data_IF_810041985170
#
_entry.id   IF_810041985170
#
_cell.length_a   1.000
_cell.length_b   1.000
_cell.length_c   1.000
_cell.angle_alpha   90.00
_cell.angle_beta   90.00
_cell.angle_gamma   90.00
#
_symmetry.space_group_name_H-M   'P 1'
#
loop_
_entity.id
_entity.type
_entity.pdbx_description
1 polymer ?
#
# COMPACT_ATOMS: atom_id res chain seq x y z
N UNK A 1 8.01 -27.05 -17.36
CA UNK A 1 8.71 -26.20 -16.25
C UNK A 1 7.73 -26.26 -14.74
N UNK A 2 8.09 -26.94 -14.34
CA UNK A 2 7.57 -27.17 -12.51
C UNK A 2 8.08 -25.76 -11.67
N UNK A 3 6.12 -24.89 -12.04
CA UNK A 3 6.35 -23.82 -10.86
C UNK A 3 5.81 -23.83 -10.11
N UNK A 4 6.20 -23.65 -8.68
CA UNK A 4 5.32 -24.05 -7.54
C UNK A 4 4.85 -23.00 -6.92
N UNK A 5 4.61 -21.76 -7.54
CA UNK A 5 4.18 -20.41 -7.10
C UNK A 5 4.01 -19.62 -8.29
N UNK A 6 2.62 -18.18 -8.27
CA UNK A 6 2.67 -17.13 -8.84
C UNK A 6 2.59 -16.31 -7.88
N UNK A 7 2.94 -15.10 -7.77
CA UNK A 7 2.56 -13.43 -7.41
C UNK A 7 2.67 -12.76 -8.85
N UNK A 8 1.76 -11.23 -8.53
CA UNK A 8 1.69 -10.31 -9.38
C UNK A 8 2.30 -8.99 -8.58
N UNK A 9 3.31 -8.07 -9.47
CA UNK A 9 3.18 -6.90 -9.05
C UNK A 9 2.45 -5.56 -9.30
N UNK A 10 1.25 -6.72 -10.57
CA UNK A 10 0.00 -5.25 -10.66
C UNK A 10 -1.07 -5.19 -10.07
N UNK A 11 -1.64 -4.63 -9.39
CA UNK A 11 -2.90 -4.62 -8.63
C UNK A 11 -4.45 -4.90 -9.18
N UNK A 12 -4.06 -4.43 -10.49
CA UNK A 12 -5.88 -5.37 -11.31
C UNK A 12 -5.28 -7.00 -11.11
N UNK A 13 -4.57 -7.32 -11.35
CA UNK A 13 -3.98 -9.03 -11.41
C UNK A 13 -4.25 -9.54 -10.32
N UNK A 14 -3.85 -8.96 -8.90
CA UNK A 14 -4.30 -9.44 -8.14
C UNK A 14 -5.59 -10.33 -7.37
N UNK A 15 -6.82 -9.56 -7.94
CA UNK A 15 -8.02 -9.82 -7.68
C UNK A 15 -8.43 -11.04 -8.47
N UNK A 16 -7.88 -11.20 -10.18
CA UNK A 16 -8.39 -12.10 -10.75
C UNK A 16 -7.07 -13.10 -10.75
N UNK A 17 -5.80 -13.30 -9.95
CA UNK A 17 -5.27 -14.53 -9.10
C UNK A 17 -5.59 -15.14 -8.45
N UNK A 18 -6.43 -14.33 -7.58
CA UNK A 18 -7.22 -14.46 -6.35
C UNK A 18 -8.39 -15.15 -6.27
N UNK A 19 -9.00 -14.77 -7.38
CA UNK A 19 -10.69 -15.11 -7.96
C UNK A 19 -10.39 -16.46 -8.69
N UNK A 20 -9.26 -16.90 -8.86
CA UNK A 20 -8.47 -18.20 -9.95
C UNK A 20 -7.65 -18.98 -9.02
N UNK A 21 -7.54 -19.00 -7.73
CA UNK A 21 -6.72 -19.81 -6.64
C UNK A 21 -6.65 -21.45 -6.33
N UNK A 22 -8.23 -21.54 -6.74
CA UNK A 22 -8.61 -23.12 -6.68
C UNK A 22 -7.84 -23.71 -8.15
N UNK A 23 -8.34 -23.18 -9.03
CA UNK A 23 -7.60 -23.38 -10.73
C UNK A 23 -6.17 -23.73 -10.48
N UNK A 24 -5.06 -23.05 -10.24
CA UNK A 24 -3.97 -22.78 -9.77
C UNK A 24 -3.52 -23.84 -8.92
N UNK A 25 -4.30 -23.93 -7.70
CA UNK A 25 -4.20 -25.32 -6.78
C UNK A 25 -4.18 -26.66 -7.28
N UNK A 26 -5.26 -26.80 -8.04
CA UNK A 26 -5.37 -27.57 -8.74
C UNK A 26 -4.51 -28.31 -9.64
N UNK A 27 -3.83 -26.94 -10.25
CA UNK A 27 -2.76 -27.43 -11.27
C UNK A 27 -1.01 -27.51 -10.45
N UNK A 28 -1.10 -27.69 -9.20
CA UNK A 28 -0.31 -27.87 -7.86
C UNK A 28 0.58 -26.62 -7.87
N UNK A 29 -0.35 -25.07 -8.21
CA UNK A 29 0.56 -23.76 -8.02
C UNK A 29 -0.08 -23.36 -7.16
N UNK A 30 0.72 -22.90 -6.30
CA UNK A 30 0.50 -21.57 -5.33
C UNK A 30 0.13 -20.40 -5.45
N UNK A 31 -1.30 -19.74 -5.88
CA UNK A 31 -1.23 -18.08 -5.43
C UNK A 31 -0.31 -17.45 -4.22
N UNK A 32 0.54 -16.70 -4.10
CA UNK A 32 1.37 -15.90 -3.33
C UNK A 32 0.75 -14.74 -3.15
N UNK A 33 -0.48 -14.40 -2.89
CA UNK A 33 -1.29 -13.22 -2.35
C UNK A 33 -2.06 -13.12 -1.63
N UNK A 34 -3.02 -12.38 -1.29
CA UNK A 34 -3.99 -12.27 0.04
C UNK A 34 -5.71 -12.99 -0.85
N UNK A 35 -6.13 -12.88 -0.40
CA UNK A 35 -7.60 -12.99 -0.67
C UNK A 35 -8.46 -12.59 -1.78
N UNK A 36 -9.76 -12.43 -2.53
CA UNK A 36 -9.88 -12.34 -3.59
C UNK A 36 -10.63 -10.71 -3.06
N UNK A 37 -11.59 -10.44 -1.45
CA UNK A 37 -12.63 -9.75 -1.06
C UNK A 37 -11.30 -8.60 -0.60
N UNK A 38 -9.93 -9.06 -0.23
CA UNK A 38 -9.24 -8.38 0.52
C UNK A 38 -8.16 -7.37 -0.82
N UNK A 39 -8.02 -8.46 -1.84
CA UNK A 39 -7.36 -7.23 -3.03
C UNK A 39 -8.51 -6.36 -3.78
N UNK A 40 -9.33 -6.64 -3.54
CA UNK A 40 -10.80 -6.03 -4.09
C UNK A 40 -11.01 -4.43 -3.36
N UNK A 41 -11.18 -4.25 -1.90
CA UNK A 41 -11.02 -3.53 -0.64
C UNK A 41 -10.03 -2.65 -0.48
N UNK A 42 -8.59 -3.04 -1.22
CA UNK A 42 -7.05 -2.59 -1.53
C UNK A 42 -7.38 -2.03 -2.46
N UNK A 43 -7.93 -2.19 -3.51
CA UNK A 43 -8.59 -1.21 -5.36
C UNK A 43 -9.54 -0.71 -4.66
N UNK A 44 -10.54 -0.77 -3.87
CA UNK A 44 -11.37 0.40 -3.61
C UNK A 44 -10.93 1.44 -2.28
N UNK A 45 -10.85 2.73 -2.07
CA UNK A 45 -10.39 3.25 -1.36
C UNK A 45 -11.15 3.94 -0.53
N UNK A 46 -12.44 3.74 -1.00
CA UNK A 46 -13.67 4.63 0.17
C UNK A 46 -14.03 2.87 1.38
N UNK A 47 -13.71 1.36 0.53
CA UNK A 47 -13.96 0.02 1.02
C UNK A 47 -12.50 0.54 1.75
N UNK A 48 -11.63 0.55 1.49
CA UNK A 48 -10.33 0.43 2.63
C UNK A 48 -10.30 1.55 3.27
N UNK A 49 -11.21 2.53 3.52
CA UNK A 49 -11.67 4.39 4.95
C UNK A 49 -12.66 3.45 5.37
N UNK A 50 -13.86 2.87 5.04
CA UNK A 50 -14.59 1.90 5.63
C UNK A 50 -14.27 0.87 6.36
N UNK A 51 -13.19 0.47 5.91
CA UNK A 51 -12.75 -0.79 7.27
C UNK A 51 -11.79 -0.06 8.20
N UNK A 52 -11.07 0.91 7.95
CA UNK A 52 -10.22 1.15 9.08
C UNK A 52 -10.66 2.14 9.90
N UNK A 53 -12.00 2.76 9.43
CA UNK A 53 -12.50 3.24 10.39
C UNK A 53 -13.18 2.78 11.74
N UNK A 54 -14.26 1.16 10.76
CA UNK A 54 -14.80 0.49 11.68
C UNK A 54 -13.92 -0.28 12.73
N UNK A 55 -12.40 -0.22 12.12
CA UNK A 55 -11.66 -0.74 12.84
C UNK A 55 -11.02 0.17 14.09
N UNK A 56 -11.11 1.61 14.02
CA UNK A 56 -11.00 2.55 14.85
C UNK A 56 -9.56 2.67 14.59
N UNK A 57 -8.72 2.38 13.19
CA UNK A 57 -7.66 3.09 12.90
C UNK A 57 -7.57 3.91 11.75
N UNK A 58 -6.51 5.28 12.19
CA UNK A 58 -6.42 6.50 11.75
C UNK A 58 -6.45 6.50 9.87
N UNK A 59 -7.51 6.84 9.84
CA UNK A 59 -6.90 7.68 8.31
C UNK A 59 -7.61 8.75 7.83
N UNK A 60 -7.43 9.27 6.58
CA UNK A 60 -8.13 10.60 6.51
C UNK A 60 -9.46 10.54 5.93
N UNK A 61 -10.44 11.66 6.43
CA UNK A 61 -12.12 11.62 6.10
C UNK A 61 -11.72 11.71 4.91
N UNK A 62 -13.07 10.60 3.96
CA UNK A 62 -12.97 10.58 2.85
C UNK A 62 -14.60 10.39 2.56
N UNK A 63 -14.76 10.87 0.99
CA UNK A 63 -16.23 10.77 0.76
C UNK A 63 -16.15 10.86 -0.89
N UNK A 64 -17.46 10.20 -1.47
CA UNK A 64 -17.82 10.10 -2.63
C UNK A 64 -19.03 11.18 -2.74
N UNK A 65 -20.17 11.40 -1.40
CA UNK A 65 -21.13 12.41 -1.76
C UNK A 65 -20.07 13.66 -1.49
N UNK A 66 -20.47 14.56 -2.29
CA UNK A 66 -19.87 16.12 -2.42
C UNK A 66 -20.70 16.85 -1.34
N UNK A 67 -22.08 16.66 -1.37
CA UNK A 67 -23.05 16.77 -0.34
C UNK A 67 -22.65 16.84 1.27
N UNK A 68 -22.25 15.26 1.25
CA UNK A 68 -21.88 14.88 2.74
C UNK A 68 -20.59 15.34 3.22
N UNK A 69 -19.46 16.39 2.18
CA UNK A 69 -18.50 16.55 2.49
C UNK A 69 -18.68 18.11 2.89
N UNK A 70 -19.21 18.67 2.03
CA UNK A 70 -19.97 19.86 2.15
C UNK A 70 -20.80 20.20 3.62
N UNK A 71 -21.56 19.18 4.26
CA UNK A 71 -22.38 19.31 4.98
C UNK A 71 -21.01 19.64 6.56
N UNK A 72 -20.07 18.43 6.26
CA UNK A 72 -19.30 18.53 7.42
C UNK A 72 -18.06 19.53 7.18
N UNK A 73 -17.52 20.34 6.26
CA UNK A 73 -16.67 21.30 6.14
C UNK A 73 -18.05 22.75 6.92
N UNK A 74 -19.28 22.74 6.86
CA UNK A 74 -20.09 23.90 7.38
C UNK A 74 -19.85 23.49 8.96
N UNK A 75 -19.45 22.06 9.95
CA UNK A 75 -19.38 21.78 10.65
C UNK A 75 -17.97 21.65 11.22
N UNK A 76 -17.22 22.37 10.40
CA UNK A 76 -15.79 22.48 10.63
C UNK A 76 -15.09 21.19 10.80
N UNK A 77 -15.44 20.28 10.64
CA UNK A 77 -15.14 18.79 10.67
C UNK A 77 -14.06 18.45 10.07
N UNK A 78 -13.71 19.11 8.29
CA UNK A 78 -13.15 18.91 7.49
C UNK A 78 -12.94 20.28 6.53
N UNK A 79 -12.11 20.79 6.12
CA UNK A 79 -11.97 21.62 5.00
C UNK A 79 -11.06 21.63 3.78
N UNK A 80 -11.41 22.42 3.32
CA UNK A 80 -10.23 22.70 1.98
C UNK A 80 -8.72 23.00 2.19
N UNK A 81 -7.72 22.85 2.32
CA UNK A 81 -7.86 21.86 0.73
C UNK A 81 -7.66 20.55 1.10
N UNK A 82 -8.54 20.07 -0.20
CA UNK A 82 -8.60 18.50 -0.01
C UNK A 82 -7.71 17.94 -1.73
N UNK A 83 -7.63 16.31 -1.13
CA UNK A 83 -7.21 15.28 -2.13
C UNK A 83 -8.83 15.02 -3.11
N UNK A 84 -8.38 15.13 -4.46
CA UNK A 84 -9.32 13.95 -5.14
C UNK A 84 -8.33 13.24 -6.13
N UNK A 85 -9.00 12.05 -5.82
CA UNK A 85 -8.44 10.60 -6.92
C UNK A 85 -9.73 9.57 -7.32
N UNK A 86 -9.85 8.72 -8.17
CA UNK A 86 -10.71 7.93 -8.20
C UNK A 86 -10.84 7.19 -7.07
N UNK A 87 -11.91 6.23 -6.67
CA UNK A 87 -12.23 5.73 -5.66
C UNK A 87 -11.52 4.22 -6.03
N UNK A 88 -11.61 3.51 -7.08
CA UNK A 88 -10.66 2.07 -7.62
C UNK A 88 -9.82 2.72 -8.61
N UNK A 89 -8.65 1.91 -8.45
CA UNK A 89 -7.41 2.06 -8.99
C UNK A 89 -5.85 2.28 -8.47
N UNK A 90 -5.06 1.89 -9.43
CA UNK A 90 -3.47 1.82 -8.47
C UNK A 90 -2.98 3.13 -9.24
N UNK A 91 -1.52 2.75 -8.97
CA UNK A 91 -0.70 4.12 -9.58
C UNK A 91 -0.51 5.86 -9.75
N UNK A 92 -1.27 6.26 -8.37
CA UNK A 92 -1.76 7.87 -8.37
C UNK A 92 -2.30 8.33 -9.76
N UNK A 93 -2.84 7.25 -10.85
CA UNK A 93 -2.91 8.11 -12.13
C UNK A 93 -3.92 9.01 -12.73
N UNK A 94 -4.53 9.85 -11.65
CA UNK A 94 -5.30 11.15 -11.13
C UNK A 94 -5.34 11.59 -9.77
N UNK A 95 -4.14 12.35 -9.44
CA UNK A 95 -4.43 13.05 -8.07
C UNK A 95 -4.24 14.38 -7.78
N UNK A 96 -5.15 15.16 -7.08
CA UNK A 96 -4.81 16.80 -7.55
C UNK A 96 -5.51 17.13 -6.09
N UNK A 97 -4.66 17.95 -5.74
CA UNK A 97 -4.72 18.85 -4.51
C UNK A 97 -5.65 20.05 -5.16
N UNK A 98 -6.73 20.13 -4.22
CA UNK A 98 -7.96 20.93 -4.26
C UNK A 98 -8.02 22.28 -3.37
N UNK A 99 -8.22 23.64 -3.59
CA UNK A 99 -8.09 24.48 -2.61
C UNK A 99 -9.79 24.88 -2.44
N UNK A 100 -10.22 24.97 -3.49
CA UNK A 100 -11.79 25.56 -3.18
C UNK A 100 -13.09 24.93 -3.79
N UNK A 101 -14.14 25.28 -3.56
CA UNK A 101 -15.65 24.37 -3.98
C UNK A 101 -15.53 24.56 -5.69
N UNK A 102 -15.27 25.40 -6.30
CA UNK A 102 -15.33 25.97 -7.43
C UNK A 102 -14.62 24.86 -8.20
N UNK A 103 -13.22 24.94 -7.83
CA UNK A 103 -12.13 23.91 -8.47
C UNK A 103 -13.12 22.24 -8.15
N UNK A 104 -13.36 22.02 -7.20
CA UNK A 104 -13.89 20.97 -6.96
C UNK A 104 -15.31 20.78 -7.61
N UNK A 105 -16.01 21.47 -7.63
CA UNK A 105 -17.30 21.65 -8.77
C UNK A 105 -17.06 20.76 -10.34
N UNK A 106 -16.00 21.81 -10.78
CA UNK A 106 -15.49 21.72 -12.14
C UNK A 106 -14.67 20.20 -12.12
N UNK A 107 -13.91 19.91 -11.20
CA UNK A 107 -13.48 18.16 -11.69
C UNK A 107 -14.79 17.07 -11.54
N UNK A 108 -15.41 17.23 -10.61
CA UNK A 108 -16.84 16.46 -10.36
C UNK A 108 -17.60 16.81 -11.74
N UNK A 109 -17.59 17.36 -12.12
CA UNK A 109 -18.37 17.95 -13.72
C UNK A 109 -18.33 17.18 -14.69
N UNK A 110 -16.74 16.32 -14.91
CA UNK A 110 -16.11 15.79 -16.01
C UNK A 110 -15.93 14.97 -15.55
N UNK A 111 -16.31 14.02 -14.12
CA UNK A 111 -15.99 12.49 -13.62
C UNK A 111 -16.59 12.23 -12.80
N UNK A 112 -17.10 10.74 -12.90
CA UNK A 112 -18.17 10.43 -11.57
C UNK A 112 -17.50 9.06 -10.72
N UNK A 113 -16.42 9.39 -11.07
CA UNK A 113 -15.77 7.90 -10.09
C UNK A 113 -14.69 8.27 -9.28
N UNK A 114 -14.76 9.67 -8.99
CA UNK A 114 -13.75 11.02 -8.15
C UNK A 114 -14.23 10.03 -6.53
N UNK A 115 -13.30 10.68 -5.76
CA UNK A 115 -13.71 10.38 -4.08
C UNK A 115 -13.18 11.82 -3.88
N UNK A 116 -13.60 12.16 -2.45
CA UNK A 116 -12.94 13.70 -1.69
C UNK A 116 -11.85 13.00 -0.74
N UNK A 117 -10.78 13.41 -0.44
CA UNK A 117 -9.97 12.96 0.91
C UNK A 117 -9.74 13.92 1.67
N UNK A 118 -9.31 14.43 2.76
CA UNK A 118 -8.72 15.38 3.43
C UNK A 118 -7.35 15.20 3.43
N UNK A 119 -6.89 16.39 3.29
CA UNK A 119 -5.53 16.98 2.80
C UNK A 119 -4.99 16.49 3.94
N UNK A 120 -3.85 15.84 3.98
CA UNK A 120 -2.75 15.39 4.78
C UNK A 120 -1.95 16.18 4.50
N UNK A 121 -1.45 17.17 5.94
CA UNK A 121 -0.12 17.50 5.56
C UNK A 121 0.89 17.16 6.57
N UNK A 122 1.98 15.78 6.08
CA UNK A 122 2.90 15.44 7.60
C UNK A 122 3.92 14.98 6.40
N UNK A 123 4.33 14.15 6.79
CA UNK A 123 5.85 13.01 6.96
C UNK A 123 5.36 12.06 5.80
N UNK A 124 5.51 11.85 4.57
CA UNK A 124 5.46 10.21 4.21
C UNK A 124 6.35 8.99 4.34
N UNK A 125 5.44 8.15 4.68
CA UNK A 125 5.75 7.29 5.34
C UNK A 125 5.37 5.43 4.16
N UNK A 126 6.04 4.70 3.70
CA UNK A 126 5.88 3.52 3.52
C UNK A 126 6.64 2.10 4.31
N UNK A 127 5.68 1.32 4.42
CA UNK A 127 5.93 -0.35 5.41
C UNK A 127 6.11 -1.31 4.22
N UNK A 128 6.98 -1.84 4.32
CA UNK A 128 7.17 -2.93 3.29
C UNK A 128 6.68 -4.57 4.42
N UNK A 129 5.75 -5.35 4.50
CA UNK A 129 5.49 -5.88 5.45
C UNK A 129 5.29 -7.68 4.37
N UNK A 130 5.69 -8.39 5.32
CA UNK A 130 5.82 -9.60 5.02
C UNK A 130 4.56 -10.31 6.09
N UNK A 131 3.81 -10.94 5.63
CA UNK A 131 2.58 -11.73 6.70
C UNK A 131 3.43 -13.13 6.15
N UNK A 132 3.22 -14.38 7.03
CA UNK A 132 3.55 -15.65 6.59
C UNK A 132 2.30 -16.24 6.17
N UNK A 133 2.04 -16.92 4.97
CA UNK A 133 1.67 -17.82 4.13
C UNK A 133 0.89 -18.68 4.86
N UNK A 134 1.13 -19.72 5.86
CA UNK A 134 0.75 -20.62 6.36
C UNK A 134 0.09 -20.06 7.56
N UNK A 135 0.60 -19.27 8.57
CA UNK A 135 0.09 -19.04 9.86
C UNK A 135 -0.90 -18.15 10.07
N UNK A 136 -0.19 -16.62 9.17
CA UNK A 136 -0.80 -15.43 9.20
C UNK A 136 -0.37 -14.81 10.25
N UNK A 137 0.74 -15.03 10.90
CA UNK A 137 1.49 -14.20 11.55
C UNK A 137 2.61 -13.12 11.24
N UNK A 138 2.06 -11.85 11.52
CA UNK A 138 3.45 -10.56 10.90
C UNK A 138 4.82 -11.15 11.02
N UNK A 139 5.58 -11.43 9.97
CA UNK A 139 6.77 -11.86 10.01
C UNK A 139 7.99 -10.86 9.96
N UNK A 140 7.85 -9.62 9.15
CA UNK A 140 8.56 -8.94 9.06
C UNK A 140 7.78 -7.50 8.68
N UNK A 141 7.99 -6.78 9.21
CA UNK A 141 7.76 -5.00 8.97
C UNK A 141 9.44 -4.17 8.80
N UNK A 142 9.38 -3.71 7.76
CA UNK A 142 10.50 -2.49 7.34
C UNK A 142 9.57 -1.15 6.81
N UNK A 143 10.23 0.11 7.79
CA UNK A 143 9.38 1.31 7.51
C UNK A 143 10.76 2.13 7.18
N UNK A 144 9.81 2.77 6.19
CA UNK A 144 10.92 3.67 5.56
C UNK A 144 10.34 5.33 5.31
N UNK A 145 10.85 6.48 5.76
CA UNK A 145 10.40 8.04 5.38
C UNK A 145 10.35 8.21 3.98
N UNK A 146 9.58 8.19 2.98
CA UNK A 146 9.74 8.67 2.10
C UNK A 146 10.21 10.30 1.40
N UNK A 147 11.88 10.00 1.09
CA UNK A 147 12.05 11.88 0.45
C UNK A 147 11.39 12.30 -0.22
N UNK A 148 11.54 11.31 -1.32
CA UNK A 148 11.37 11.83 -2.54
C UNK A 148 10.51 10.67 -3.49
N UNK A 149 9.05 11.09 -3.98
CA UNK A 149 8.12 10.24 -5.12
C UNK A 149 8.65 10.98 -6.42
N UNK A 150 8.50 9.86 -7.16
CA UNK A 150 8.63 10.12 -8.81
C UNK A 150 7.70 8.87 -9.33
N UNK A 151 6.83 9.79 -10.58
CA UNK A 151 5.92 8.55 -11.02
C UNK A 151 5.21 7.84 -10.37
N UNK A 152 4.34 8.01 -8.79
CA UNK A 152 4.04 7.56 -7.86
C UNK A 152 4.51 6.18 -7.79
N UNK A 153 6.05 6.69 -7.47
CA UNK A 153 6.84 5.73 -7.16
C UNK A 153 7.78 6.13 -5.37
N UNK A 154 8.36 5.58 -4.53
CA UNK A 154 9.15 5.99 -3.83
C UNK A 154 10.60 5.98 -4.46
N UNK A 155 11.30 7.63 -4.71
CA UNK A 155 12.27 7.52 -5.23
C UNK A 155 13.83 7.27 -4.78
N UNK A 156 13.65 8.15 -3.33
CA UNK A 156 14.41 8.56 -1.95
C UNK A 156 14.18 8.04 -1.08
N UNK A 157 14.06 7.32 -0.27
CA UNK A 157 13.49 7.21 1.14
C UNK A 157 14.90 6.95 2.12
N UNK A 158 14.77 6.70 3.47
CA UNK A 158 15.46 6.70 4.94
C UNK A 158 14.96 5.81 5.63
N UNK A 159 15.50 4.60 5.63
CA UNK A 159 14.97 3.65 7.32
C UNK A 159 14.86 3.97 8.14
N UNK A 160 13.85 3.84 9.16
CA UNK A 160 13.68 4.20 10.30
C UNK A 160 12.53 3.11 11.10
N UNK A 161 12.75 2.96 12.28
CA UNK A 161 12.35 2.26 13.62
C UNK A 161 11.54 2.57 14.02
N UNK A 162 10.33 2.54 14.45
CA UNK A 162 9.62 3.23 15.53
C UNK A 162 8.37 2.12 15.40
N UNK A 163 8.25 1.91 17.12
CA UNK A 163 7.60 0.89 18.13
C UNK A 163 5.95 1.04 17.97
N UNK A 164 5.36 2.06 17.82
CA UNK A 164 4.10 2.38 17.84
C UNK A 164 3.76 2.34 16.44
N UNK A 165 4.68 2.27 15.58
CA UNK A 165 3.97 2.33 13.88
C UNK A 165 4.06 0.42 13.84
N UNK A 166 4.55 0.05 14.48
CA UNK A 166 4.94 -1.31 13.87
C UNK A 166 3.53 -2.13 14.94
N UNK A 167 3.23 -1.48 16.34
CA UNK A 167 2.36 -2.05 16.68
C UNK A 167 0.82 -1.24 15.68
N UNK A 168 1.01 -0.74 15.38
CA UNK A 168 -0.53 -0.41 14.55
C UNK A 168 -0.24 -0.94 13.05
N UNK A 169 0.71 -1.22 12.51
CA UNK A 169 0.75 -2.54 11.57
C UNK A 169 0.04 -3.63 11.67
N UNK A 170 1.09 -4.24 13.42
CA UNK A 170 0.38 -5.54 13.65
C UNK A 170 -1.38 -5.52 13.68
N UNK A 171 -1.28 -4.60 14.86
CA UNK A 171 -3.41 -4.41 15.18
C UNK A 171 -3.83 -4.67 13.11
N UNK A 172 -3.64 -3.68 12.32
CA UNK A 172 -3.88 -3.35 11.16
C UNK A 172 -4.22 -5.10 10.17
N UNK A 173 -2.72 -5.31 10.36
CA UNK A 173 -2.79 -6.73 9.42
C UNK A 173 -3.54 -7.88 10.21
N UNK A 174 -3.73 -8.19 11.50
CA UNK A 174 -4.29 -9.43 12.26
C UNK A 174 -5.69 -8.65 12.06
N UNK A 175 -6.52 -7.50 12.32
CA UNK A 175 -7.74 -7.34 11.84
C UNK A 175 -8.43 -7.92 10.35
N UNK A 176 -7.33 -7.72 9.23
CA UNK A 176 -7.72 -7.27 7.86
C UNK A 176 -7.61 -8.65 7.35
N UNK A 177 -6.73 -9.64 7.83
CA UNK A 177 -6.65 -11.11 7.59
C UNK A 177 -5.35 -11.25 6.43
N UNK A 178 -4.71 -10.18 5.96
CA UNK A 178 -3.79 -9.92 4.79
C UNK A 178 -2.51 -11.55 4.74
N UNK A 179 -2.12 -11.55 3.67
CA UNK A 179 -0.99 -12.94 3.48
C UNK A 179 -0.22 -12.37 2.84
N UNK A 180 1.62 -12.73 2.39
CA UNK A 180 2.24 -12.72 2.26
C UNK A 180 2.73 -11.55 2.25
N UNK A 181 3.08 -10.84 0.81
CA UNK A 181 3.48 -9.31 0.81
C UNK A 181 2.53 -8.07 0.86
N UNK A 182 2.22 -7.15 1.74
CA UNK A 182 1.52 -5.47 1.33
C UNK A 182 2.59 -4.69 1.49
N UNK A 183 2.15 -3.19 0.97
CA UNK A 183 3.23 -2.32 0.70
C UNK A 183 1.75 -1.68 1.08
N UNK A 184 2.35 -0.34 2.41
CA UNK A 184 1.53 0.53 3.10
C UNK A 184 1.93 1.65 2.60
N UNK A 185 0.99 3.12 2.71
CA UNK A 185 1.63 4.11 2.75
C UNK A 185 0.86 4.79 3.52
N UNK A 186 1.19 5.33 4.32
CA UNK A 186 1.08 6.10 5.52
C UNK A 186 1.33 7.35 5.91
N UNK A 187 1.13 7.78 6.14
CA UNK A 187 1.50 9.66 6.56
C UNK A 187 1.55 9.61 8.44
N UNK A 188 2.48 10.18 8.66
CA UNK A 188 2.68 11.07 10.44
C UNK A 188 2.26 12.48 10.50
N UNK A 189 1.31 12.87 10.73
CA UNK A 189 0.78 13.99 11.17
C UNK A 189 0.87 14.52 12.36
N UNK A 190 0.66 15.18 13.36
CA UNK A 190 1.21 15.47 14.57
C UNK A 190 1.33 14.32 15.39
N UNK A 191 2.50 13.56 15.03
CA UNK A 191 2.78 12.49 16.11
C UNK A 191 1.80 11.62 15.74
N UNK A 192 0.90 11.58 14.86
CA UNK A 192 -0.05 10.58 14.92
C UNK A 192 0.04 9.60 13.32
N UNK A 193 -0.16 8.58 13.50
CA UNK A 193 -0.17 7.51 12.09
C UNK A 193 -1.08 7.36 11.12
N UNK A 194 -1.32 7.84 10.46
CA UNK A 194 -2.94 7.58 9.20
C UNK A 194 -2.78 6.63 8.20
N UNK A 195 -2.86 5.49 8.27
CA UNK A 195 -2.90 4.67 7.08
C UNK A 195 -3.89 5.08 5.54
N UNK A 196 -3.26 5.12 4.47
CA UNK A 196 -3.83 5.98 3.57
C UNK A 196 -4.01 4.68 2.33
N UNK A 197 -3.26 4.22 2.01
CA UNK A 197 -3.49 3.33 0.65
C UNK A 197 -2.56 1.43 1.39
N UNK A 198 -3.45 0.81 0.95
CA UNK A 198 -2.58 -0.38 1.12
C UNK A 198 -2.79 -1.21 -0.24
N UNK A 199 -1.21 -1.94 -0.81
CA UNK A 199 -1.23 -3.06 -1.98
C UNK A 199 -0.95 -3.94 -1.54
N UNK A 200 -1.46 -5.00 -1.62
CA UNK A 200 -1.86 -6.62 -1.65
C UNK A 200 -0.17 -7.18 -2.29
N UNK A 201 0.50 -6.44 -2.57
CA UNK A 201 1.71 -6.97 -3.67
C UNK A 201 2.81 -6.36 -3.02
N UNK A 202 4.13 -6.83 -3.68
CA UNK A 202 5.47 -5.56 -3.40
C UNK A 202 5.43 -4.62 -3.99
N UNK A 203 6.07 -3.36 -2.55
CA UNK A 203 6.26 -1.95 -3.16
C UNK A 203 7.31 -1.84 -4.46
N UNK A 204 7.50 -1.22 -4.79
CA UNK A 204 8.14 0.06 -5.87
C UNK A 204 9.16 0.27 -5.15
N UNK A 205 9.17 0.21 -3.68
CA UNK A 205 10.58 0.52 -2.90
C UNK A 205 11.16 -0.80 -1.96
N UNK A 206 10.33 -1.81 -2.46
CA UNK A 206 10.93 -3.16 -1.88
C UNK A 206 12.10 -3.19 -1.54
N UNK A 207 13.07 -2.77 -2.64
CA UNK A 207 14.35 -2.99 -2.59
C UNK A 207 15.30 -3.01 -1.84
N UNK A 208 15.17 -1.76 -1.05
CA UNK A 208 15.71 -0.55 -0.10
C UNK A 208 15.33 -1.87 1.04
N UNK A 209 14.38 -2.45 1.30
CA UNK A 209 13.69 -3.72 2.75
C UNK A 209 14.56 -4.46 2.57
N UNK A 210 15.01 -5.29 0.71
CA UNK A 210 15.54 -6.36 0.89
C UNK A 210 17.24 -6.03 1.02
N UNK A 211 17.72 -5.02 0.92
CA UNK A 211 19.27 -4.49 1.02
C UNK A 211 19.26 -4.05 2.55
N UNK A 212 18.40 -3.81 3.01
CA UNK A 212 18.70 -3.94 4.92
C UNK A 212 18.32 -5.47 5.45
N UNK A 213 18.28 -6.33 5.07
CA UNK A 213 17.77 -7.76 5.56
C UNK A 213 16.93 -7.94 5.62
N UNK A 214 15.59 -7.65 5.13
CA UNK A 214 13.97 -7.73 5.26
C UNK A 214 13.61 -8.87 3.91
N UNK A 215 14.16 -10.09 3.74
CA UNK A 215 14.23 -10.63 2.77
C UNK A 215 12.86 -11.77 2.70
N UNK A 216 12.08 -10.57 1.96
CA UNK A 216 10.42 -11.35 2.00
C UNK A 216 10.31 -12.66 0.65
N UNK A 217 11.13 -12.54 0.01
CA UNK A 217 11.60 -12.80 -1.49
C UNK A 217 11.83 -14.77 -0.52
N UNK A 218 12.67 -15.25 0.10
CA UNK A 218 13.04 -15.97 1.36
C UNK A 218 11.78 -16.32 1.76
N UNK A 219 11.40 -15.91 2.84
CA UNK A 219 10.04 -16.19 3.59
C UNK A 219 8.99 -16.53 2.58
N UNK A 220 8.84 -15.93 1.39
CA UNK A 220 7.78 -16.36 0.24
C UNK A 220 8.33 -17.73 -0.38
N UNK A 221 9.50 -18.59 -0.39
CA UNK A 221 9.98 -19.49 -1.04
C UNK A 221 10.12 -20.22 0.36
N UNK A 222 10.19 -19.71 1.84
CA UNK A 222 9.44 -20.79 2.83
C UNK A 222 8.38 -21.84 2.72
N UNK A 223 7.52 -20.73 2.55
CA UNK A 223 6.42 -20.89 2.72
C UNK A 223 5.91 -21.99 1.84
N UNK A 224 6.55 -21.36 0.13
CA UNK A 224 5.99 -22.27 -1.01
C UNK A 224 6.90 -23.89 -0.31
N UNK A 225 7.75 -23.94 -0.03
CA UNK A 225 8.36 -25.09 0.85
C UNK A 225 7.51 -25.66 2.05
N UNK A 226 6.76 -25.26 2.49
CA UNK A 226 5.87 -25.80 3.48
C UNK A 226 6.18 -25.45 4.90
N UNK A 227 7.42 -24.34 4.93
CA UNK A 227 8.12 -24.12 6.29
C UNK A 227 7.24 -22.97 6.71
N UNK A 228 7.04 -22.31 7.80
CA UNK A 228 6.76 -21.07 8.69
C UNK A 228 7.78 -19.99 8.77
N UNK A 229 7.67 -19.55 8.79
CA UNK A 229 8.80 -17.96 9.14
C UNK A 229 8.63 -17.35 10.28
N UNK A 230 9.56 -17.39 11.17
CA UNK A 230 9.62 -16.53 12.26
C UNK A 230 10.14 -15.23 12.50
N UNK A 231 9.21 -14.65 13.21
CA UNK A 231 8.63 -12.80 13.19
C UNK A 231 10.41 -12.24 13.69
N UNK A 232 10.77 -11.52 12.75
CA UNK A 232 12.11 -10.52 12.85
C UNK A 232 11.11 -9.24 12.50
N UNK A 233 10.74 -8.57 13.67
CA UNK A 233 10.54 -7.46 13.11
C UNK A 233 11.11 -6.04 13.88
N UNK A 234 11.50 -5.39 13.30
CA UNK A 234 12.42 -3.85 13.91
C UNK A 234 14.30 -4.32 14.16
N UNK A 235 14.31 -5.94 13.16
CA UNK A 235 15.83 -6.32 13.32
C UNK A 235 16.79 -5.54 12.05
N UNK A 236 16.49 -4.60 11.52
CA UNK A 236 17.54 -3.73 10.40
C UNK A 236 17.97 -2.15 11.00
N UNK A 237 19.01 -2.17 9.54
CA UNK A 237 19.59 -1.02 10.29
C UNK A 237 18.62 0.27 10.06
N UNK A 238 18.73 1.23 11.04
CA UNK A 238 18.12 2.53 10.47
C UNK A 238 18.73 3.18 10.13
N UNK A 239 18.57 4.49 9.01
CA UNK A 239 19.50 5.58 8.79
C UNK A 239 19.88 5.22 7.23
N UNK A 240 19.73 4.07 6.66
CA UNK A 240 19.99 3.61 5.19
C UNK A 240 19.18 4.21 4.23
N UNK A 241 19.77 4.76 3.60
CA UNK A 241 19.73 5.89 2.70
C UNK A 241 19.29 4.98 1.06
N UNK A 242 18.41 5.21 0.34
CA UNK A 242 17.96 4.43 -1.07
C UNK A 242 17.64 5.67 -1.88
N UNK A 243 18.48 5.44 -3.03
CA UNK A 243 18.36 6.48 -3.95
C UNK A 243 17.98 5.68 -5.43
N UNK A 244 17.21 5.96 -5.93
CA UNK A 244 16.91 5.48 -7.22
C UNK A 244 17.81 6.41 -8.09
N UNK A 245 18.33 5.38 -9.12
CA UNK A 245 19.29 6.63 -10.49
C UNK A 245 18.76 5.71 -11.92
N UNK A 246 18.67 6.50 -12.63
CA UNK A 246 18.31 6.06 -14.48
C UNK A 246 19.86 5.70 -14.84
N UNK A 247 20.54 4.93 -15.43
CA UNK A 247 21.13 4.12 -16.12
C UNK A 247 21.17 4.45 -17.56
N UNK A 248 21.77 5.06 -18.49
CA UNK A 248 21.74 5.00 -19.71
C UNK A 248 22.72 3.76 -20.78
N UNK A 249 21.88 2.70 -21.55
CA UNK A 249 23.06 1.88 -22.39
C UNK A 249 22.72 2.20 -23.46
N UNK A 250 23.90 2.33 -24.52
CA UNK A 250 23.55 2.64 -25.78
C UNK A 250 24.08 1.58 -26.34
N UNK A 251 23.20 0.65 -27.43
CA UNK A 251 23.38 -0.10 -27.63
C UNK A 251 23.65 0.11 -29.80
N UNK A 252 24.66 -0.23 -30.52
CA UNK A 252 24.42 -0.22 -31.40
C UNK A 252 24.74 -1.38 -32.12
N UNK A 253 23.85 -1.51 -33.82
CA UNK A 253 23.66 -2.75 -33.77
C UNK A 253 25.30 -2.43 -35.17
N UNK A 254 25.57 -4.14 -35.00
CA UNK A 254 26.47 -4.09 -35.61
C UNK A 254 25.89 -4.42 -37.01
N UNK A 255 26.61 -3.36 -38.16
CA UNK A 255 25.88 -3.61 -39.34
C UNK A 255 26.84 -4.98 -40.07
#
# INVERSE_FOLDING_TARGET
QNIGGVFSLIDPELSLLAKNADRFEEAGVTVCGSDYDLCEMSLNKMKMYEFLRSHGIKCAESYVDKQAFYRDSEQKKTDFPVIIKPVCGSASSFVRKISSRQALEYEFSARDDLMIQRFLSGEEIGADVYIDGISGETVSIFTKKKLLMRAGETDKAVSFIDEKLNELIKKFVAAAGYRYMIDIDIFLVDGEYYISEVNPRFGGGYPHAHECGCNHVAYLINNLCGRRNTPHIGEYAEGVYMMKYNEIKILKESI
#
